data_IF_402043200738
#
_entry.id   IF_402043200738
#
_cell.length_a   1.000
_cell.length_b   1.000
_cell.length_c   1.000
_cell.angle_alpha   90.00
_cell.angle_beta   90.00
_cell.angle_gamma   90.00
#
_symmetry.space_group_name_H-M   'P 1'
#
loop_
_entity.id
_entity.type
_entity.pdbx_description
1 polymer ?
#
# COMPACT_ATOMS: atom_id res chain seq x y z
N UNK A 1 3.79 -3.60 34.76
CA UNK A 1 4.04 -2.33 34.29
C UNK A 1 4.32 -3.20 32.69
N UNK A 2 3.01 -2.79 31.41
CA UNK A 2 3.41 -2.96 30.17
C UNK A 2 4.09 -1.68 29.67
N UNK A 3 5.28 -1.95 28.60
CA UNK A 3 5.81 -1.34 28.15
C UNK A 3 4.98 -0.32 27.01
N UNK A 4 4.77 1.08 26.91
CA UNK A 4 4.47 1.92 26.09
C UNK A 4 4.73 1.45 24.20
N UNK A 5 3.97 1.24 23.54
CA UNK A 5 3.87 0.38 22.25
C UNK A 5 5.33 1.47 21.95
N UNK A 6 6.64 0.95 21.16
CA UNK A 6 7.00 1.84 20.61
C UNK A 6 6.48 2.24 19.17
N UNK A 7 6.38 3.65 18.96
CA UNK A 7 6.26 3.71 17.41
C UNK A 7 6.77 3.43 16.16
N UNK A 8 8.25 3.04 16.76
CA UNK A 8 8.83 2.32 15.32
C UNK A 8 9.34 1.06 16.26
N UNK A 9 9.72 0.06 14.97
CA UNK A 9 10.15 -1.41 15.16
C UNK A 9 11.11 -1.23 15.92
N UNK A 10 11.73 -2.67 17.14
CA UNK A 10 12.59 -2.92 17.56
C UNK A 10 13.97 -2.51 16.33
N UNK A 11 13.62 -3.52 15.33
CA UNK A 11 14.62 -3.42 14.79
C UNK A 11 14.31 -2.83 13.33
N UNK A 12 14.85 -1.77 12.59
CA UNK A 12 14.15 -1.86 11.54
C UNK A 12 14.14 -2.63 10.13
N UNK A 13 13.32 -2.67 9.66
CA UNK A 13 12.62 -3.51 8.43
C UNK A 13 13.60 -3.67 7.49
N UNK A 14 14.28 -4.01 6.81
CA UNK A 14 15.24 -4.22 5.72
C UNK A 14 15.23 -5.06 4.56
N UNK A 15 15.68 -4.66 3.23
CA UNK A 15 15.91 -4.95 2.10
C UNK A 15 16.13 -6.37 2.32
N UNK A 16 15.15 -7.67 1.71
CA UNK A 16 15.75 -8.90 1.71
C UNK A 16 15.53 -9.59 -0.19
N UNK A 17 17.04 -9.43 -0.94
CA UNK A 17 16.78 -10.00 -2.36
C UNK A 17 18.20 -11.51 -2.16
N UNK A 18 17.82 -12.33 -2.88
CA UNK A 18 18.09 -13.31 -2.92
C UNK A 18 17.85 -14.18 -4.74
N UNK A 19 18.61 -14.74 -5.42
CA UNK A 19 18.74 -15.43 -6.23
C UNK A 19 17.65 -14.54 -7.55
N UNK A 20 17.74 -13.44 -7.87
CA UNK A 20 17.24 -12.41 -8.65
C UNK A 20 15.51 -12.10 -8.23
N UNK A 21 15.20 -12.59 -7.00
CA UNK A 21 14.18 -12.61 -5.99
C UNK A 21 14.18 -11.58 -5.08
N UNK A 22 13.08 -11.07 -4.67
CA UNK A 22 13.05 -9.91 -3.39
C UNK A 22 11.86 -10.51 -2.69
N UNK A 23 12.05 -10.21 -1.27
CA UNK A 23 11.11 -11.01 -0.52
C UNK A 23 9.90 -9.21 -0.18
N UNK A 24 8.78 -9.45 -0.34
CA UNK A 24 7.31 -9.00 0.49
C UNK A 24 7.35 -9.32 1.44
N UNK A 25 7.20 -8.64 2.31
CA UNK A 25 6.89 -9.10 4.07
C UNK A 25 5.85 -8.82 4.37
N UNK A 26 4.40 -8.10 3.60
CA UNK A 26 3.27 -7.60 3.30
C UNK A 26 2.47 -9.38 2.97
N UNK A 27 3.11 -9.42 1.68
CA UNK A 27 2.77 -11.14 0.92
C UNK A 27 3.17 -12.09 1.49
N UNK A 28 4.41 -12.24 2.14
CA UNK A 28 5.56 -13.13 2.65
C UNK A 28 5.35 -14.00 1.93
N UNK A 29 5.73 -13.51 0.37
CA UNK A 29 6.96 -14.60 -0.26
C UNK A 29 8.02 -13.43 -1.22
N UNK A 30 8.73 -14.75 -1.94
CA UNK A 30 9.59 -14.01 -2.74
C UNK A 30 9.01 -13.89 -4.29
N UNK A 31 9.25 -12.53 -4.45
CA UNK A 31 8.56 -12.25 -6.19
C UNK A 31 9.98 -12.10 -6.96
N UNK A 32 9.29 -12.01 -8.62
CA UNK A 32 10.61 -11.50 -8.92
C UNK A 32 11.03 -10.23 -8.88
N UNK A 33 12.48 -9.58 -8.96
CA UNK A 33 13.10 -8.90 -8.89
C UNK A 33 12.83 -8.13 -9.75
N UNK A 34 11.95 -7.10 -10.19
CA UNK A 34 11.87 -6.03 -11.53
C UNK A 34 12.22 -4.94 -10.79
N UNK A 35 12.93 -3.90 -11.63
CA UNK A 35 13.10 -2.21 -11.25
C UNK A 35 11.91 -1.72 -10.33
N UNK A 36 10.62 -1.60 -11.05
CA UNK A 36 9.07 -1.22 -10.20
C UNK A 36 9.14 -1.92 -8.89
N UNK A 37 8.85 -3.30 -8.55
CA UNK A 37 8.93 -4.12 -7.79
C UNK A 37 10.36 -3.62 -6.11
N UNK A 38 11.04 -3.55 -6.89
CA UNK A 38 12.64 -3.14 -6.39
C UNK A 38 12.05 -1.33 -5.43
N UNK A 39 11.48 -0.72 -6.06
CA UNK A 39 11.09 0.74 -5.67
C UNK A 39 9.61 0.42 -4.75
N UNK A 40 8.73 -0.58 -4.71
CA UNK A 40 8.04 -0.39 -4.19
C UNK A 40 8.23 -1.13 -2.60
N UNK A 41 9.03 -2.12 -3.09
CA UNK A 41 9.88 -2.98 -1.39
C UNK A 41 10.61 -1.63 -0.80
N UNK A 42 11.43 -0.80 -1.70
CA UNK A 42 12.21 0.06 -0.88
C UNK A 42 11.16 0.93 -0.22
N UNK A 43 10.36 1.73 -0.86
CA UNK A 43 9.47 2.81 0.00
C UNK A 43 8.35 2.03 1.00
N UNK A 44 8.20 0.63 1.03
CA UNK A 44 7.54 -0.04 1.93
C UNK A 44 8.41 -0.44 3.37
N UNK A 45 9.70 0.01 3.40
CA UNK A 45 10.59 0.30 4.38
C UNK A 45 10.48 1.67 5.33
N UNK A 46 10.28 2.77 4.02
CA UNK A 46 9.93 4.21 4.28
C UNK A 46 8.83 4.09 5.32
N UNK A 47 7.74 3.59 5.12
CA UNK A 47 6.15 3.41 5.40
C UNK A 47 6.85 2.53 7.20
N UNK A 48 6.93 2.05 7.29
CA UNK A 48 7.30 0.89 8.32
C UNK A 48 8.23 1.22 9.06
N UNK A 49 9.21 1.85 8.51
CA UNK A 49 10.90 2.31 9.61
C UNK A 49 10.48 4.03 9.88
N UNK A 50 9.87 4.76 9.43
CA UNK A 50 9.94 6.36 9.19
C UNK A 50 8.36 6.70 9.33
N UNK A 51 7.54 6.11 8.84
CA UNK A 51 6.02 6.86 9.45
C UNK A 51 5.51 5.89 10.18
N UNK A 52 6.53 4.28 10.81
CA UNK A 52 5.55 3.84 11.85
C UNK A 52 4.64 3.20 11.35
N UNK A 53 3.81 2.95 10.23
CA UNK A 53 2.82 1.88 10.18
C UNK A 53 3.42 0.44 10.02
N UNK A 54 2.29 -0.64 10.80
CA UNK A 54 2.25 -1.53 10.81
C UNK A 54 2.17 -2.34 9.67
N UNK A 55 3.04 -3.42 9.36
CA UNK A 55 2.32 -4.30 7.93
C UNK A 55 1.36 -5.05 7.98
N UNK A 56 0.53 -5.05 9.07
CA UNK A 56 -1.18 -5.82 9.28
C UNK A 56 -2.01 -4.22 8.64
N UNK A 57 -1.72 -3.14 8.72
CA UNK A 57 -2.41 -1.91 8.28
C UNK A 57 -2.03 -1.87 6.65
N UNK A 58 -1.07 -2.35 6.18
CA UNK A 58 -1.32 -2.51 4.69
C UNK A 58 -1.62 -3.88 3.88
N UNK A 59 -1.77 -3.21 2.59
CA UNK A 59 -1.87 -4.37 1.67
C UNK A 59 -1.72 -3.86 0.06
N UNK A 60 -0.68 -4.70 -0.57
CA UNK A 60 -0.41 -4.82 -1.85
C UNK A 60 -1.19 -5.45 -3.15
N UNK A 61 -1.14 -4.86 -4.18
CA UNK A 61 -1.98 -5.18 -5.47
C UNK A 61 -3.42 -5.64 -5.11
N UNK A 62 -3.83 -4.47 -4.13
CA UNK A 62 -5.49 -4.40 -3.63
C UNK A 62 -6.24 -3.86 -5.49
N UNK A 63 -7.37 -4.57 -5.37
CA UNK A 63 -7.91 -3.88 -6.61
C UNK A 63 -8.91 -3.15 -5.42
N UNK A 64 -10.12 -1.97 -6.56
CA UNK A 64 -10.65 -1.18 -5.52
C UNK A 64 -11.89 -1.99 -5.36
N UNK A 65 -12.19 -1.98 -4.29
CA UNK A 65 -13.83 -2.62 -3.25
C UNK A 65 -15.06 -2.14 -3.81
N UNK A 66 -15.85 -2.33 -4.95
CA UNK A 66 -17.08 -2.25 -4.85
C UNK A 66 -17.58 -1.65 -6.52
N UNK A 67 -16.67 -0.92 -7.32
CA UNK A 67 -16.92 -0.50 -8.14
C UNK A 67 -17.47 -1.36 -9.57
N UNK A 68 -18.79 -1.17 -10.19
CA UNK A 68 -19.09 -1.77 -11.53
C UNK A 68 -18.66 -0.57 -12.32
N UNK A 69 -17.45 -0.76 -12.85
CA UNK A 69 -16.62 0.36 -13.49
C UNK A 69 -15.15 0.68 -13.70
N UNK A 70 -14.84 0.21 -12.46
CA UNK A 70 -13.42 0.13 -11.92
C UNK A 70 -12.66 -1.32 -12.19
N UNK A 71 -13.03 -2.30 -13.14
CA UNK A 71 -12.27 -3.50 -13.50
C UNK A 71 -10.83 -3.31 -13.77
N UNK A 72 -10.09 -3.46 -13.49
CA UNK A 72 -8.38 -3.42 -13.86
C UNK A 72 -7.39 -2.24 -12.75
N UNK A 73 -7.93 -1.57 -11.96
CA UNK A 73 -7.46 -0.74 -11.10
C UNK A 73 -6.70 -1.54 -10.25
N UNK A 74 -5.74 -1.80 -10.03
CA UNK A 74 -4.40 -2.05 -9.17
C UNK A 74 -3.59 -1.29 -8.36
N UNK A 75 -4.02 -1.02 -7.21
CA UNK A 75 -2.77 -0.15 -6.40
C UNK A 75 -1.69 -0.61 -5.71
N UNK A 76 -0.71 -0.18 -5.64
CA UNK A 76 0.73 -0.41 -5.04
C UNK A 76 0.67 -0.85 -3.84
N UNK A 77 -0.17 0.56 -2.99
CA UNK A 77 -0.17 0.33 -1.54
C UNK A 77 -1.75 0.51 -1.09
N UNK A 78 -2.26 0.15 -0.45
CA UNK A 78 -3.95 0.81 0.12
C UNK A 78 -3.17 0.66 1.84
N UNK A 79 -3.01 1.79 2.03
CA UNK A 79 -2.67 1.36 4.23
C UNK A 79 -3.76 1.74 4.74
N UNK A 80 -4.12 1.22 5.75
CA UNK A 80 -5.78 1.16 6.78
C UNK A 80 -4.91 2.14 8.22
N UNK A 81 -5.89 2.65 8.76
CA UNK A 81 -5.90 3.31 9.95
C UNK A 81 -5.95 1.89 10.87
N UNK A 82 -6.19 1.35 10.99
CA UNK A 82 -6.47 -0.11 11.48
C UNK A 82 -5.95 -1.38 11.11
N UNK A 83 -5.54 -2.71 11.21
CA UNK A 83 -6.08 -3.75 10.84
C UNK A 83 -7.25 -4.28 11.38
N UNK A 84 -8.12 -3.88 11.73
CA UNK A 84 -9.34 -3.92 12.14
C UNK A 84 -9.87 -3.69 10.82
N UNK A 85 -9.40 -2.75 10.40
CA UNK A 85 -10.13 -1.77 9.46
C UNK A 85 -10.10 -2.66 7.77
N UNK A 86 -9.38 -3.35 7.78
CA UNK A 86 -9.18 -3.96 6.44
C UNK A 86 -9.97 -5.03 6.73
N UNK A 87 -10.28 -6.09 7.78
CA UNK A 87 -11.16 -6.91 8.29
C UNK A 87 -12.68 -6.93 8.09
N UNK A 88 -13.09 -5.88 8.73
CA UNK A 88 -14.30 -5.34 8.38
C UNK A 88 -14.29 -4.13 7.09
N UNK A 89 -13.35 -4.77 5.85
CA UNK A 89 -13.88 -4.19 4.42
C UNK A 89 -13.68 -2.47 4.43
N UNK A 90 -13.51 -1.87 5.37
CA UNK A 90 -13.70 -0.13 5.00
C UNK A 90 -12.67 0.33 3.87
N UNK A 91 -12.81 1.40 3.84
CA UNK A 91 -11.93 1.90 2.55
C UNK A 91 -10.51 2.38 3.34
N UNK A 92 -9.96 2.23 2.56
CA UNK A 92 -8.03 2.96 2.71
C UNK A 92 -8.38 3.81 3.26
N UNK A 93 -7.35 4.45 4.07
CA UNK A 93 -6.46 5.73 4.25
C UNK A 93 -5.90 6.34 3.84
N UNK A 94 -5.03 5.76 2.63
CA UNK A 94 -4.18 6.59 1.64
C UNK A 94 -4.00 4.83 1.06
N UNK A 95 -3.86 5.61 -0.24
CA UNK A 95 -3.58 4.67 -1.36
C UNK A 95 -2.35 5.32 -2.22
N UNK A 96 -1.70 4.26 -2.36
CA UNK A 96 -0.48 4.56 -3.14
C UNK A 96 0.12 3.80 -4.48
N UNK A 97 0.15 4.76 -5.48
CA UNK A 97 0.50 4.55 -6.84
C UNK A 97 1.88 5.03 -7.11
N UNK A 98 2.83 3.72 -7.23
CA UNK A 98 4.14 3.77 -7.59
C UNK A 98 4.62 4.05 -9.01
N UNK A 99 4.72 4.74 -9.79
CA UNK A 99 5.02 4.78 -11.64
C UNK A 99 6.75 4.99 -11.63
N UNK A 100 7.33 4.21 -12.17
CA UNK A 100 9.06 3.93 -12.50
C UNK A 100 9.04 5.53 -12.42
N UNK A 101 10.26 6.08 -12.09
CA UNK A 101 10.70 7.20 -12.13
C UNK A 101 11.69 8.45 -13.75
N UNK A 102 10.45 7.28 -14.69
CA UNK A 102 10.52 8.14 -16.00
C UNK A 102 9.50 8.10 -16.91
N UNK A 103 8.08 8.86 -15.89
CA UNK A 103 7.15 8.80 -16.26
C UNK A 103 6.27 9.89 -16.00
N UNK A 104 6.44 10.89 -17.24
CA UNK A 104 5.70 12.13 -17.21
C UNK A 104 3.86 11.66 -17.23
N UNK A 105 3.76 12.55 -15.77
CA UNK A 105 2.03 12.62 -14.98
C UNK A 105 1.22 13.38 -16.42
N UNK A 106 0.84 11.85 -16.79
CA UNK A 106 -0.09 12.39 -17.96
C UNK A 106 -2.03 12.64 -17.51
N UNK A 107 -2.70 12.93 -17.91
CA UNK A 107 -3.99 13.77 -17.49
C UNK A 107 -4.61 12.33 -17.09
N UNK A 108 -4.54 10.84 -17.82
CA UNK A 108 -5.46 10.04 -17.25
C UNK A 108 -4.90 9.23 -16.15
N UNK A 109 -3.28 9.78 -15.53
CA UNK A 109 -3.33 9.01 -14.48
C UNK A 109 -4.05 9.90 -13.19
N UNK A 110 -3.92 11.17 -13.21
CA UNK A 110 -4.86 12.32 -12.78
C UNK A 110 -6.69 11.46 -12.40
N UNK A 111 -7.20 11.62 -13.76
CA UNK A 111 -8.49 10.36 -13.44
C UNK A 111 -8.32 9.51 -12.86
N UNK A 112 -7.46 8.90 -12.46
CA UNK A 112 -7.49 7.52 -11.65
C UNK A 112 -7.24 8.30 -10.40
N UNK A 113 -6.29 8.76 -10.13
CA UNK A 113 -6.68 9.56 -8.76
C UNK A 113 -7.85 10.36 -8.19
N UNK A 114 -8.43 10.41 -9.04
CA UNK A 114 -9.90 11.65 -8.56
C UNK A 114 -10.89 10.46 -8.42
N UNK A 115 -11.00 9.28 -9.15
CA UNK A 115 -11.95 8.77 -8.96
C UNK A 115 -11.83 7.70 -7.68
N UNK A 116 -10.74 8.03 -6.81
CA UNK A 116 -10.69 6.89 -5.21
C UNK A 116 -11.06 8.07 -4.43
N UNK A 117 -10.70 9.66 -4.80
CA UNK A 117 -10.85 10.83 -3.83
C UNK A 117 -12.02 10.94 -3.66
N UNK A 118 -12.99 10.32 -4.86
CA UNK A 118 -14.81 10.55 -5.00
C UNK A 118 -15.68 8.70 -4.18
N UNK A 119 -14.42 8.18 -3.90
CA UNK A 119 -15.07 7.02 -3.58
C UNK A 119 -15.06 6.98 -1.55
N UNK A 120 -14.00 7.92 -1.35
CA UNK A 120 -13.96 8.57 0.35
C UNK A 120 -15.29 9.27 0.70
N UNK A 121 -16.50 9.58 -0.79
CA UNK A 121 -18.04 10.40 -0.32
C UNK A 121 -18.72 9.61 -1.00
N UNK A 122 -19.13 8.44 -0.47
CA UNK A 122 -20.39 7.85 -0.64
C UNK A 122 -21.25 7.03 1.17
N UNK A 123 -21.18 8.55 1.79
CA UNK A 123 -21.79 7.91 3.31
C UNK A 123 -23.58 7.35 2.60
N UNK A 124 -23.62 6.64 2.42
CA UNK A 124 -24.92 5.69 2.00
C UNK A 124 -25.83 5.58 2.98
N UNK A 125 -25.77 6.19 4.16
CA UNK A 125 -27.32 6.69 4.61
C UNK A 125 -27.92 8.12 4.47
N UNK A 126 -28.56 7.93 3.63
CA UNK A 126 -30.36 8.62 2.73
C UNK A 126 -30.90 8.09 2.12
#
# INVERSE_FOLDING_TARGET
MAAAPTLFPPEPLKLQTKDGKIYSPVRKKWLVQTPEETVRQEYLLTLVNEYGYALNQIKEEESPIGGRGSAGARFDFAIYRSAQDITDSKTPLIIIECKADNVTISEQDYQQGENYARLECVDSHV
#
